data_IF_204831055034
#
_entry.id   IF_204831055034
#
_cell.length_a   1.000
_cell.length_b   1.000
_cell.length_c   1.000
_cell.angle_alpha   90.00
_cell.angle_beta   90.00
_cell.angle_gamma   90.00
#
_symmetry.space_group_name_H-M   'P 1'
#
loop_
_entity.id
_entity.type
_entity.pdbx_description
1 polymer ?
#
# COMPACT_ATOMS: atom_id res chain seq x y z
N UNK A 1 43.52 -81.43 17.38
CA UNK A 1 42.05 -81.53 16.82
C UNK A 1 40.97 -81.70 17.91
N UNK A 2 39.93 -81.38 18.44
CA UNK A 2 38.94 -82.02 18.56
C UNK A 2 38.21 -80.66 19.07
N UNK A 3 36.96 -80.10 18.56
CA UNK A 3 36.02 -79.70 19.17
C UNK A 3 35.08 -80.42 19.89
N UNK A 4 34.43 -80.18 20.99
CA UNK A 4 33.41 -79.37 21.25
C UNK A 4 32.69 -79.40 22.25
N UNK A 5 32.27 -78.19 23.12
CA UNK A 5 31.34 -77.60 24.02
C UNK A 5 31.07 -78.66 25.18
N UNK A 6 31.31 -78.29 26.80
CA UNK A 6 30.22 -77.99 27.78
C UNK A 6 30.54 -76.85 28.76
N UNK A 7 29.75 -75.75 28.33
CA UNK A 7 28.68 -75.24 29.39
C UNK A 7 29.19 -74.41 30.64
N UNK A 8 28.92 -73.25 30.62
CA UNK A 8 28.83 -72.42 31.89
C UNK A 8 30.18 -72.47 32.80
N UNK A 9 30.30 -70.83 32.99
CA UNK A 9 30.16 -69.86 33.70
C UNK A 9 31.29 -69.18 34.22
N UNK A 10 30.74 -67.90 34.28
CA UNK A 10 31.66 -66.77 34.62
C UNK A 10 32.14 -65.80 33.92
N UNK A 11 32.17 -64.89 33.38
CA UNK A 11 32.21 -63.87 34.68
C UNK A 11 31.42 -62.55 33.64
N UNK A 12 30.00 -62.51 34.46
CA UNK A 12 29.21 -61.31 34.58
C UNK A 12 30.02 -60.08 35.26
N UNK A 13 30.31 -59.05 34.64
CA UNK A 13 30.29 -57.69 35.23
C UNK A 13 29.94 -57.12 33.81
N UNK A 14 28.44 -56.46 33.93
CA UNK A 14 28.22 -55.52 34.99
C UNK A 14 29.04 -54.37 35.18
N UNK A 15 29.13 -53.52 34.33
CA UNK A 15 28.32 -52.00 34.72
C UNK A 15 28.51 -51.32 33.82
N UNK A 16 27.39 -49.95 33.39
CA UNK A 16 26.62 -49.64 33.17
C UNK A 16 25.77 -48.40 32.51
N UNK A 17 25.23 -49.16 31.65
CA UNK A 17 24.12 -48.82 30.50
C UNK A 17 23.03 -48.02 31.07
N UNK A 18 23.05 -47.05 31.82
CA UNK A 18 21.58 -46.17 32.71
C UNK A 18 21.37 -44.91 30.93
N UNK A 19 20.36 -45.77 30.15
CA UNK A 19 19.45 -45.20 29.54
C UNK A 19 18.96 -43.97 30.31
N UNK A 20 18.65 -42.68 30.13
CA UNK A 20 18.20 -41.97 30.81
C UNK A 20 16.82 -42.19 30.91
N UNK A 21 15.97 -41.96 32.05
CA UNK A 21 14.45 -42.07 31.74
C UNK A 21 13.48 -41.08 30.86
N UNK A 22 12.87 -41.78 29.81
CA UNK A 22 11.79 -40.99 29.23
C UNK A 22 11.53 -39.26 29.98
N UNK A 23 11.08 -39.52 30.66
CA UNK A 23 10.78 -38.24 31.73
C UNK A 23 12.14 -37.35 31.84
N UNK A 24 13.12 -37.33 32.42
CA UNK A 24 14.50 -36.60 32.19
C UNK A 24 14.70 -35.50 31.13
N UNK A 25 14.26 -36.99 29.79
CA UNK A 25 14.64 -35.96 28.61
C UNK A 25 13.84 -35.36 27.99
N UNK A 26 12.30 -35.68 28.41
CA UNK A 26 11.22 -34.50 28.12
C UNK A 26 11.91 -33.40 29.08
N UNK A 27 12.09 -33.16 30.02
CA UNK A 27 11.74 -32.54 30.92
C UNK A 27 13.42 -31.38 31.12
N UNK A 28 14.08 -32.09 30.05
CA UNK A 28 15.34 -31.28 29.71
C UNK A 28 14.55 -30.39 28.42
N UNK A 29 14.25 -30.94 27.74
CA UNK A 29 13.64 -30.18 26.18
C UNK A 29 12.54 -29.49 26.65
N UNK A 30 12.02 -29.62 27.59
CA UNK A 30 11.09 -28.12 27.92
C UNK A 30 12.00 -27.20 28.54
N UNK A 31 12.96 -27.34 29.21
CA UNK A 31 13.62 -26.43 30.06
C UNK A 31 14.94 -25.60 29.36
N UNK A 32 15.08 -26.25 27.97
CA UNK A 32 16.20 -26.22 26.83
C UNK A 32 14.84 -24.73 26.09
N UNK A 33 13.88 -25.07 25.56
CA UNK A 33 12.87 -24.03 25.05
C UNK A 33 12.02 -23.23 26.04
N UNK A 34 12.15 -23.28 27.51
CA UNK A 34 11.96 -21.80 27.93
C UNK A 34 13.00 -21.08 28.04
N UNK A 35 14.42 -21.83 27.67
CA UNK A 35 15.14 -21.49 27.96
C UNK A 35 15.53 -20.23 26.81
N UNK A 36 15.69 -21.22 25.48
CA UNK A 36 15.41 -20.29 24.09
C UNK A 36 14.44 -19.22 24.03
N UNK A 37 13.28 -19.16 24.78
CA UNK A 37 11.80 -18.29 24.69
C UNK A 37 12.38 -16.90 25.82
N UNK A 38 12.86 -17.40 26.88
CA UNK A 38 13.50 -16.34 27.60
C UNK A 38 15.03 -15.27 26.54
N UNK A 39 15.41 -16.20 26.57
CA UNK A 39 16.66 -15.12 25.77
C UNK A 39 15.86 -14.87 24.81
N UNK A 40 15.14 -15.09 23.84
CA UNK A 40 14.72 -14.43 22.53
C UNK A 40 13.87 -13.14 23.12
N UNK A 41 13.15 -13.37 24.27
CA UNK A 41 12.35 -12.09 25.27
C UNK A 41 13.07 -11.22 25.91
N UNK A 42 14.38 -11.87 26.14
CA UNK A 42 15.68 -10.88 26.70
C UNK A 42 16.03 -10.02 25.36
N UNK A 43 16.74 -10.75 24.23
CA UNK A 43 16.62 -10.20 23.49
C UNK A 43 16.16 -8.94 22.36
N UNK A 44 15.21 -9.47 22.77
CA UNK A 44 14.21 -8.45 22.23
C UNK A 44 13.66 -7.29 22.86
N UNK A 45 14.04 -7.43 24.12
CA UNK A 45 13.80 -6.40 25.04
C UNK A 45 15.14 -5.37 25.08
N UNK A 46 16.47 -5.87 24.49
CA UNK A 46 17.29 -5.29 24.89
C UNK A 46 17.56 -4.86 23.54
N UNK A 47 16.82 -5.31 22.19
CA UNK A 47 17.04 -4.42 21.02
C UNK A 47 16.03 -3.10 20.66
N UNK A 48 14.76 -3.57 21.67
CA UNK A 48 14.39 -2.41 21.43
C UNK A 48 14.94 -1.07 22.28
N UNK A 49 15.84 -1.44 23.62
CA UNK A 49 16.39 -0.93 24.57
C UNK A 49 17.50 0.53 23.40
N UNK A 50 18.21 -0.70 22.93
CA UNK A 50 18.83 0.42 21.67
C UNK A 50 18.51 1.12 20.86
N UNK A 51 17.51 0.18 20.53
CA UNK A 51 16.79 0.87 19.08
C UNK A 51 16.06 2.85 19.50
N UNK A 52 15.90 2.69 21.16
CA UNK A 52 15.18 3.89 21.65
C UNK A 52 16.72 4.58 22.49
N UNK A 53 17.68 4.18 22.54
CA UNK A 53 18.99 5.29 23.51
C UNK A 53 19.95 5.42 22.51
N UNK A 54 19.83 5.51 20.94
CA UNK A 54 20.30 6.46 19.97
C UNK A 54 19.94 7.79 20.14
N UNK A 55 20.68 8.57 20.92
CA UNK A 55 20.71 9.74 21.26
C UNK A 55 21.48 10.95 21.81
N UNK A 56 22.73 10.33 21.22
CA UNK A 56 24.06 11.11 21.54
C UNK A 56 24.55 11.44 19.79
N UNK A 57 23.89 12.35 19.46
CA UNK A 57 24.49 13.35 18.26
C UNK A 57 24.61 14.30 19.30
N UNK A 58 25.74 15.08 19.04
CA UNK A 58 26.49 15.98 19.51
C UNK A 58 24.77 17.25 19.22
N UNK A 59 24.47 17.95 20.21
CA UNK A 59 23.22 18.71 19.94
C UNK A 59 24.19 20.20 19.50
N UNK A 60 24.22 20.12 18.01
CA UNK A 60 24.65 21.62 17.31
C UNK A 60 22.83 21.72 17.91
N UNK A 61 23.22 23.11 18.65
CA UNK A 61 22.21 23.49 19.00
C UNK A 61 21.56 24.55 17.43
N UNK A 62 20.25 24.14 17.29
CA UNK A 62 19.54 24.57 15.99
C UNK A 62 19.44 26.13 16.28
N UNK A 63 19.72 26.82 14.93
CA UNK A 63 19.75 28.23 15.47
C UNK A 63 18.64 28.70 16.01
N UNK A 64 18.66 29.37 16.93
CA UNK A 64 17.52 29.62 18.05
C UNK A 64 16.60 30.48 16.86
N UNK A 65 15.49 28.93 16.98
CA UNK A 65 13.81 29.15 16.44
C UNK A 65 13.81 30.85 17.58
N UNK A 66 13.56 31.46 16.57
CA UNK A 66 12.90 32.52 17.75
C UNK A 66 11.66 32.07 17.95
N UNK A 67 11.25 32.19 19.28
CA UNK A 67 10.01 31.61 20.07
C UNK A 67 9.14 33.37 19.10
N UNK A 68 8.25 32.70 17.74
CA UNK A 68 7.02 33.42 17.38
C UNK A 68 6.71 34.36 18.81
N UNK A 69 7.05 36.12 18.27
CA UNK A 69 6.30 36.82 19.43
C UNK A 69 5.31 36.43 19.75
N UNK A 70 4.41 36.27 20.68
CA UNK A 70 3.53 36.25 21.16
C UNK A 70 2.03 36.63 20.97
N UNK A 71 2.45 37.88 20.03
CA UNK A 71 1.50 38.92 19.18
C UNK A 71 1.88 38.73 17.67
N UNK A 72 2.37 37.14 17.04
CA UNK A 72 2.43 36.88 15.98
C UNK A 72 0.41 36.15 15.61
N UNK A 73 -0.04 36.87 14.96
CA UNK A 73 -1.43 36.10 14.74
C UNK A 73 -0.74 34.61 14.11
N UNK A 74 -1.37 33.88 14.58
CA UNK A 74 -1.73 32.66 14.51
C UNK A 74 -2.01 32.56 12.89
N UNK A 75 -1.50 32.15 11.44
CA UNK A 75 -2.61 32.51 10.38
C UNK A 75 -2.86 31.43 10.32
N UNK A 76 -4.66 31.25 10.49
CA UNK A 76 -5.36 30.01 10.06
C UNK A 76 -5.02 29.24 9.58
N UNK A 77 -4.57 27.85 9.96
CA UNK A 77 -4.11 26.65 8.92
C UNK A 77 -5.21 26.98 8.08
N UNK A 78 -4.59 27.23 6.86
CA UNK A 78 -5.29 27.55 5.31
C UNK A 78 -6.54 26.31 5.41
N UNK A 79 -7.66 26.90 5.49
CA UNK A 79 -8.63 25.61 5.37
C UNK A 79 -8.19 24.88 4.08
N UNK A 80 -7.39 23.43 3.43
CA UNK A 80 -7.71 23.06 2.45
C UNK A 80 -8.70 22.88 1.66
N UNK A 81 -8.82 23.60 0.85
CA UNK A 81 -9.98 23.47 -0.28
C UNK A 81 -10.23 22.07 -0.90
N UNK A 82 -11.24 20.90 0.00
CA UNK A 82 -11.24 19.85 -0.69
C UNK A 82 -12.35 19.63 -2.02
N UNK A 83 -13.17 21.07 -2.06
CA UNK A 83 -13.62 20.59 -3.49
C UNK A 83 -12.99 20.51 -4.75
N UNK A 84 -11.47 21.07 -4.63
CA UNK A 84 -10.76 20.95 -5.90
C UNK A 84 -10.85 19.13 -5.77
N UNK A 85 -11.13 18.56 -5.24
CA UNK A 85 -10.41 16.88 -5.01
C UNK A 85 -12.02 16.36 -5.25
N UNK A 86 -12.71 16.60 -4.16
CA UNK A 86 -14.03 16.28 -4.02
C UNK A 86 -15.29 16.95 -4.54
N UNK A 87 -15.16 16.39 -5.71
CA UNK A 87 -16.62 16.93 -6.85
C UNK A 87 -16.77 16.47 -8.35
N UNK A 88 -15.40 15.86 -8.55
CA UNK A 88 -15.04 15.73 -10.22
C UNK A 88 -16.24 14.66 -10.52
N UNK A 89 -16.59 15.41 -11.61
CA UNK A 89 -18.68 14.53 -12.18
C UNK A 89 -18.23 13.09 -12.56
N UNK A 90 -18.41 12.30 -12.49
CA UNK A 90 -18.21 11.20 -13.04
C UNK A 90 -18.43 11.18 -14.48
N UNK A 91 -17.17 10.18 -15.09
CA UNK A 91 -16.95 10.34 -16.57
C UNK A 91 -18.33 10.20 -17.18
N UNK A 92 -18.63 11.08 -18.55
CA UNK A 92 -19.53 10.30 -19.37
C UNK A 92 -19.10 9.61 -20.29
N UNK A 93 -18.90 8.11 -20.62
CA UNK A 93 -18.11 7.42 -21.50
C UNK A 93 -18.58 7.60 -23.08
N UNK A 94 -20.34 8.00 -22.93
CA UNK A 94 -20.35 7.98 -24.22
C UNK A 94 -20.47 9.38 -24.68
N UNK A 95 -20.30 10.41 -24.13
CA UNK A 95 -19.85 11.36 -24.83
C UNK A 95 -18.59 11.67 -25.03
N UNK A 96 -17.44 11.07 -24.61
CA UNK A 96 -16.20 11.04 -24.48
C UNK A 96 -15.20 11.34 -26.30
N UNK A 97 -14.94 12.29 -26.79
CA UNK A 97 -14.65 12.24 -27.96
C UNK A 97 -12.96 12.07 -28.31
N UNK A 98 -12.18 12.17 -29.33
CA UNK A 98 -10.85 12.41 -29.30
C UNK A 98 -10.03 13.31 -28.94
N UNK A 99 -9.43 13.36 -28.33
CA UNK A 99 -8.75 14.72 -27.30
C UNK A 99 -8.96 14.82 -26.37
N UNK A 100 -10.14 14.75 -25.61
CA UNK A 100 -10.77 14.47 -24.48
C UNK A 100 -10.00 14.25 -23.21
N UNK A 101 -9.08 15.06 -21.93
CA UNK A 101 -8.90 14.47 -21.49
C UNK A 101 -9.36 13.64 -20.26
N UNK A 102 -8.72 13.09 -19.78
CA UNK A 102 -9.60 12.00 -18.68
C UNK A 102 -8.79 12.59 -17.14
N UNK A 103 -9.02 13.06 -16.20
CA UNK A 103 -8.10 13.93 -15.22
C UNK A 103 -9.27 13.19 -14.00
N UNK A 104 -10.18 12.18 -14.04
CA UNK A 104 -10.39 11.32 -12.82
C UNK A 104 -11.21 10.82 -13.29
N UNK A 105 -11.85 9.41 -12.21
CA UNK A 105 -11.82 8.25 -12.73
C UNK A 105 -11.14 6.88 -12.87
N UNK A 106 -10.97 6.04 -12.80
CA UNK A 106 -10.41 4.30 -12.52
C UNK A 106 -9.16 4.20 -13.51
N UNK A 107 -9.41 5.00 -15.36
CA UNK A 107 -8.85 5.00 -15.98
C UNK A 107 -7.65 5.97 -15.50
N UNK A 108 -7.71 7.04 -15.16
CA UNK A 108 -6.60 8.30 -14.76
C UNK A 108 -6.32 7.56 -13.74
N UNK A 109 -6.37 7.36 -12.10
CA UNK A 109 -5.62 6.87 -11.48
C UNK A 109 -5.36 5.53 -12.26
N UNK A 110 -5.09 4.50 -13.02
CA UNK A 110 -4.33 3.83 -13.70
C UNK A 110 -3.01 4.49 -14.12
N UNK A 111 -3.34 5.70 -15.07
CA UNK A 111 -2.58 6.06 -15.83
C UNK A 111 -1.49 6.66 -14.58
N UNK A 112 -1.95 7.34 -13.38
CA UNK A 112 -0.60 7.93 -12.30
C UNK A 112 -0.26 6.88 -11.67
N UNK A 113 -0.97 5.98 -11.58
CA UNK A 113 -0.27 4.87 -10.99
C UNK A 113 1.06 3.39 -11.97
N UNK A 114 0.92 4.28 -12.88
CA UNK A 114 2.15 3.59 -14.14
C UNK A 114 1.28 1.97 -13.96
N UNK A 115 0.48 2.47 -14.14
CA UNK A 115 -0.02 0.48 -14.11
C UNK A 115 -0.75 -0.05 -15.39
N UNK A 116 0.31 -0.31 -16.41
CA UNK A 116 -0.08 -0.32 -17.27
C UNK A 116 -1.21 -1.71 -18.19
N UNK A 117 -0.59 -2.41 -17.61
CA UNK A 117 -1.09 -4.16 -17.91
C UNK A 117 -1.68 -4.32 -16.54
N UNK A 118 -2.94 -4.86 -16.90
CA UNK A 118 -3.83 -5.63 -16.13
C UNK A 118 -5.00 -6.30 -16.93
N UNK A 119 -5.08 -7.86 -16.43
CA UNK A 119 -6.35 -8.48 -16.69
C UNK A 119 -7.44 -9.25 -15.36
N UNK A 120 -6.74 -8.66 -14.50
CA UNK A 120 -7.40 -9.35 -13.18
C UNK A 120 -7.05 -8.53 -12.10
N UNK A 121 -7.73 -7.44 -11.15
CA UNK A 121 -7.53 -6.58 -10.32
C UNK A 121 -6.77 -7.14 -9.29
N UNK A 122 -7.27 -8.54 -8.75
CA UNK A 122 -6.31 -9.10 -7.66
C UNK A 122 -5.26 -9.80 -7.94
N UNK A 123 -4.51 -9.95 -8.76
CA UNK A 123 -2.91 -9.93 -9.17
C UNK A 123 -2.21 -8.50 -9.52
N UNK A 124 -2.49 -7.00 -8.79
CA UNK A 124 -1.97 -5.77 -8.53
C UNK A 124 -1.04 -6.61 -7.13
N UNK A 125 -0.25 -5.94 -7.04
CA UNK A 125 0.85 -5.63 -6.10
C UNK A 125 -0.07 -4.69 -5.03
N UNK A 126 -0.24 -5.19 -3.84
CA UNK A 126 -0.72 -4.64 -2.77
C UNK A 126 -0.47 -3.00 -2.88
N UNK A 127 0.81 -2.44 -2.92
CA UNK A 127 0.46 -1.02 -2.81
C UNK A 127 0.32 -0.42 -4.01
N UNK A 128 0.20 -0.86 -4.96
CA UNK A 128 -0.40 -0.17 -6.55
C UNK A 128 -1.69 -0.35 -5.97
N UNK A 129 -2.67 -1.76 -5.18
CA UNK A 129 -4.04 -1.64 -5.36
C UNK A 129 -4.57 -0.47 -4.13
N UNK A 130 -3.54 -0.50 -2.66
CA UNK A 130 -4.05 0.78 -1.83
C UNK A 130 -3.29 1.98 -2.82
N UNK A 131 -2.72 2.44 -3.09
CA UNK A 131 -2.75 3.52 -3.92
C UNK A 131 -3.71 3.83 -4.94
N UNK A 132 -4.24 2.79 -5.74
CA UNK A 132 -5.39 3.57 -6.31
C UNK A 132 -6.59 3.59 -5.56
N UNK A 133 -7.01 2.67 -4.45
CA UNK A 133 -7.92 3.18 -3.73
C UNK A 133 -7.85 4.14 -3.20
N UNK A 134 -6.93 4.87 -2.76
CA UNK A 134 -6.67 6.32 -1.83
C UNK A 134 -7.23 7.16 -3.07
N UNK A 135 -6.57 7.18 -4.19
CA UNK A 135 -7.03 8.21 -5.19
C UNK A 135 -8.11 8.43 -5.55
N UNK A 136 -8.33 7.27 -5.63
CA UNK A 136 -9.97 7.22 -6.41
C UNK A 136 -10.92 7.57 -5.38
N UNK A 137 -10.77 7.40 -4.29
CA UNK A 137 -11.51 7.71 -2.83
C UNK A 137 -11.15 9.38 -2.63
N UNK A 138 -10.38 9.87 -3.07
CA UNK A 138 -10.07 11.18 -2.61
C UNK A 138 -10.96 12.10 -4.18
N UNK A 139 -11.10 11.34 -5.23
CA UNK A 139 -11.85 11.69 -6.21
C UNK A 139 -13.05 11.66 -6.21
N UNK A 140 -13.39 10.64 -5.38
CA UNK A 140 -15.07 10.48 -5.60
C UNK A 140 -16.41 10.62 -4.87
N UNK A 141 -17.01 11.57 -5.58
CA UNK A 141 -17.97 12.38 -4.59
C UNK A 141 -18.64 11.47 -3.21
N UNK A 142 -19.05 9.76 -3.66
CA UNK A 142 -19.54 9.06 -3.10
C UNK A 142 -18.97 9.02 -2.00
N UNK A 143 -17.38 9.24 -1.70
CA UNK A 143 -17.02 9.20 -0.74
C UNK A 143 -16.30 9.63 0.09
N UNK A 144 -17.24 11.04 0.03
CA UNK A 144 -16.87 12.30 0.43
C UNK A 144 -16.92 12.67 1.86
N UNK A 145 -17.68 11.99 2.45
CA UNK A 145 -18.04 12.11 4.11
C UNK A 145 -16.99 11.43 4.71
N UNK A 146 -16.17 10.34 3.63
CA UNK A 146 -15.10 9.47 4.53
C UNK A 146 -13.93 10.40 4.35
N UNK A 147 -13.50 11.68 3.70
CA UNK A 147 -12.38 12.19 3.47
C UNK A 147 -12.48 13.58 4.24
N UNK A 148 -11.44 13.61 5.24
CA UNK A 148 -11.24 14.46 6.12
C UNK A 148 -9.87 15.64 5.65
N UNK A 149 -10.41 16.99 5.83
CA UNK A 149 -9.37 17.53 5.79
C UNK A 149 -8.51 17.94 7.06
N UNK A 150 -7.35 17.85 7.08
CA UNK A 150 -6.71 18.55 8.62
C UNK A 150 -5.43 19.28 8.65
N UNK A 151 -5.62 20.55 8.13
CA UNK A 151 -4.09 20.96 7.90
C UNK A 151 -3.50 20.84 6.14
N UNK A 152 -2.23 20.61 6.99
CA UNK A 152 -1.34 19.98 5.81
C UNK A 152 -1.61 18.88 5.28
N UNK A 153 -2.57 17.46 6.07
CA UNK A 153 -2.93 16.87 5.44
C UNK A 153 -4.40 16.46 5.22
N UNK A 154 -4.63 15.67 4.04
CA UNK A 154 -6.14 14.89 4.10
C UNK A 154 -6.34 13.49 4.16
N UNK A 155 -7.09 13.32 5.17
CA UNK A 155 -7.35 11.82 5.66
C UNK A 155 -8.00 11.14 4.98
N UNK A 156 -8.10 9.84 4.49
CA UNK A 156 -9.05 8.86 3.75
C UNK A 156 -9.54 7.61 4.90
N UNK A 157 -10.50 7.28 4.84
CA UNK A 157 -10.84 5.89 5.96
C UNK A 157 -10.12 4.90 4.73
N UNK A 158 -10.04 3.73 5.29
CA UNK A 158 -9.01 2.21 4.72
C UNK A 158 -10.65 1.58 4.40
N UNK A 159 -11.64 1.89 4.98
CA UNK A 159 -12.80 1.05 4.56
C UNK A 159 -13.35 1.55 3.34
N UNK A 160 -13.08 3.21 3.27
CA UNK A 160 -13.26 3.49 1.66
C UNK A 160 -12.54 3.25 0.84
N UNK A 161 -11.72 3.09 1.15
CA UNK A 161 -10.38 2.51 0.13
C UNK A 161 -10.75 0.85 -0.74
N UNK A 162 -11.11 0.11 0.38
CA UNK A 162 -11.38 -0.93 0.49
C UNK A 162 -13.23 -1.40 -0.50
N UNK A 163 -14.12 -0.51 -0.22
CA UNK A 163 -15.36 -0.18 -1.25
C UNK A 163 -14.59 0.11 -2.23
N UNK A 164 -13.84 0.96 -3.02
CA UNK A 164 -13.46 1.43 -4.03
C UNK A 164 -12.98 0.92 -4.37
N UNK A 165 -11.88 0.00 -4.33
CA UNK A 165 -11.08 -1.27 -5.01
C UNK A 165 -12.40 -2.51 -5.31
N UNK A 166 -13.25 -2.52 -4.33
CA UNK A 166 -14.27 -3.54 -5.18
C UNK A 166 -14.94 -3.05 -5.52
N UNK A 167 -15.20 -1.73 -6.14
CA UNK A 167 -16.63 -1.29 -6.84
C UNK A 167 -15.99 -0.71 -8.34
N UNK A 168 -14.58 0.00 -8.74
CA UNK A 168 -14.16 0.44 -9.47
C UNK A 168 -13.23 -1.05 -10.42
N UNK A 169 -11.99 -1.86 -9.21
CA UNK A 169 -11.53 -2.47 -9.67
C UNK A 169 -12.12 -4.29 -9.61
N UNK A 170 -13.22 -4.37 -9.43
CA UNK A 170 -13.77 -6.07 -8.82
C UNK A 170 -12.99 -6.63 -7.63
N UNK A 171 -11.78 -5.87 -6.96
CA UNK A 171 -11.01 -6.21 -6.00
C UNK A 171 -11.53 -7.20 -4.86
N UNK A 172 -11.11 -8.78 -5.05
CA UNK A 172 -11.84 -9.47 -3.79
C UNK A 172 -10.85 -10.14 -2.84
N UNK A 173 -9.79 -9.52 -2.93
CA UNK A 173 -8.59 -10.02 -1.46
C UNK A 173 -8.96 -8.77 -0.61
N UNK A 174 -8.54 -9.41 0.76
CA UNK A 174 -8.50 -9.07 1.59
C UNK A 174 -6.88 -8.08 1.68
N UNK A 175 -7.17 -6.45 2.12
CA UNK A 175 -6.22 -5.81 2.03
C UNK A 175 -5.60 -5.70 3.58
N UNK A 176 -4.26 -5.89 3.24
CA UNK A 176 -3.80 -5.67 4.76
C UNK A 176 -3.16 -4.37 4.51
N UNK A 177 -3.49 -3.14 4.89
CA UNK A 177 -3.03 -2.03 5.34
C UNK A 177 -1.69 -1.74 5.44
N UNK A 178 -0.88 -0.88 5.08
CA UNK A 178 0.43 0.05 5.41
C UNK A 178 0.64 1.28 4.75
N UNK A 179 1.44 1.64 5.18
CA UNK A 179 1.86 3.13 4.47
C UNK A 179 2.12 2.35 3.06
N UNK A 180 2.42 3.08 2.25
CA UNK A 180 2.63 2.82 0.72
C UNK A 180 3.38 4.14 0.54
N UNK A 181 4.77 4.47 0.04
CA UNK A 181 6.06 5.83 -0.02
C UNK A 181 6.52 5.26 -1.38
N UNK A 182 6.25 4.09 -2.70
CA UNK A 182 6.62 3.63 -3.46
C UNK A 182 6.46 4.87 -4.47
N UNK A 183 5.07 5.35 -4.87
CA UNK A 183 4.24 6.01 -5.26
C UNK A 183 3.58 7.24 -5.11
N UNK A 184 3.20 7.17 -3.69
CA UNK A 184 3.01 8.74 -3.14
C UNK A 184 3.05 8.25 -1.29
N UNK A 185 3.58 9.26 -0.77
CA UNK A 185 3.71 9.57 0.30
C UNK A 185 2.28 8.83 1.43
N UNK A 186 1.77 8.12 1.23
CA UNK A 186 0.62 8.18 2.07
C UNK A 186 0.81 7.13 3.37
N UNK A 187 0.83 7.76 4.73
CA UNK A 187 1.00 7.06 6.05
C UNK A 187 -0.18 6.33 6.50
N UNK A 188 -0.18 5.01 6.37
CA UNK A 188 -1.23 4.54 7.46
C UNK A 188 -1.45 4.66 8.83
N UNK A 189 -2.50 5.34 9.84
CA UNK A 189 -2.28 5.03 11.01
C UNK A 189 -3.88 4.31 11.26
N UNK A 190 -2.80 2.97 11.78
CA UNK A 190 -3.28 2.07 12.61
C UNK A 190 -4.71 2.14 13.66
N UNK A 191 -4.13 3.26 14.51
CA UNK A 191 -5.04 3.73 15.32
C UNK A 191 -6.60 4.22 15.09
N UNK A 192 -6.44 4.73 14.41
CA UNK A 192 -7.47 5.69 13.58
C UNK A 192 -8.18 4.87 12.54
N UNK A 193 -7.53 3.83 11.58
CA UNK A 193 -7.81 3.36 10.34
C UNK A 193 -7.84 4.45 9.24
N UNK A 194 -6.56 5.23 9.31
CA UNK A 194 -6.96 5.96 8.38
C UNK A 194 -5.53 6.40 7.61
N UNK A 195 -5.43 7.05 5.77
CA UNK A 195 -4.16 6.87 5.50
C UNK A 195 -3.98 8.64 5.40
N UNK A 196 -3.56 9.08 5.89
CA UNK A 196 -2.65 10.38 5.82
C UNK A 196 -1.87 10.72 4.52
N UNK A 197 -2.53 11.87 3.50
CA UNK A 197 -1.94 12.17 2.65
C UNK A 197 -1.33 13.54 2.70
N UNK A 198 -0.35 13.93 2.91
CA UNK A 198 0.06 15.25 2.44
C UNK A 198 -0.43 16.10 1.57
N UNK A 199 -1.38 17.49 1.82
CA UNK A 199 -1.60 18.10 0.66
C UNK A 199 -0.75 18.93 -0.38
N UNK A 200 0.37 19.44 0.54
CA UNK A 200 1.39 19.09 -0.68
C UNK A 200 2.05 18.16 -1.73
N UNK A 201 1.48 18.57 -2.84
CA UNK A 201 2.05 17.18 -3.81
C UNK A 201 1.10 16.76 -4.34
N UNK A 202 -0.42 16.84 -4.02
CA UNK A 202 -1.50 16.34 -4.25
C UNK A 202 -1.72 16.77 -5.52
N UNK A 203 -0.78 16.80 -6.81
CA UNK A 203 -1.08 17.25 -7.80
C UNK A 203 -0.81 16.00 -8.84
N UNK A 204 -1.29 16.20 -9.77
CA UNK A 204 -2.05 15.09 -11.03
C UNK A 204 -0.45 14.73 -11.58
N UNK A 205 -0.13 13.29 -11.32
CA UNK A 205 0.94 13.16 -11.74
C UNK A 205 0.90 12.35 -12.73
N UNK A 206 -0.16 12.42 -13.19
CA UNK A 206 -0.69 11.45 -14.79
C UNK A 206 -2.08 12.00 -15.30
N UNK A 207 -2.69 11.77 -16.99
CA UNK A 207 -3.73 11.77 -17.01
C UNK A 207 -3.52 11.45 -18.19
N UNK A 208 -4.91 10.78 -18.59
CA UNK A 208 -4.90 9.99 -19.94
C UNK A 208 -5.35 11.35 -21.19
N UNK A 209 -5.19 10.87 -22.47
CA UNK A 209 -6.13 11.54 -23.55
C UNK A 209 -6.91 10.23 -24.18
N UNK A 210 -7.91 10.99 -24.50
CA UNK A 210 -8.62 9.70 -25.68
C UNK A 210 -8.45 10.13 -26.96
N UNK A 211 -7.78 8.87 -27.25
CA UNK A 211 -7.86 8.16 -29.09
C UNK A 211 -9.22 8.16 -29.26
N UNK A 212 -9.53 7.32 -28.92
CA UNK A 212 -10.98 6.53 -29.76
C UNK A 212 -11.54 6.24 -28.20
N UNK A 213 -13.14 6.16 -28.38
CA UNK A 213 -13.95 5.60 -27.27
C UNK A 213 -14.95 4.94 -28.74
N UNK A 214 -15.00 3.96 -28.17
CA UNK A 214 -15.89 2.72 -28.83
C UNK A 214 -16.54 2.23 -27.63
N UNK A 215 -18.25 2.56 -27.66
CA UNK A 215 -18.90 2.38 -27.28
C UNK A 215 -19.92 1.33 -27.93
N UNK A 216 -20.08 -0.34 -27.08
CA UNK A 216 -20.94 -1.42 -27.36
C UNK A 216 -21.83 -1.78 -26.22
N UNK A 217 -23.15 -1.32 -26.22
CA UNK A 217 -24.05 -1.40 -25.19
C UNK A 217 -23.37 -0.81 -23.46
N UNK A 218 -23.11 -1.65 -22.81
CA UNK A 218 -22.44 -1.29 -21.53
C UNK A 218 -20.85 -1.55 -21.14
N UNK A 219 -20.40 -2.15 -22.61
CA UNK A 219 -19.06 -2.13 -22.43
C UNK A 219 -18.37 -1.08 -23.29
N UNK A 220 -17.40 0.01 -22.61
CA UNK A 220 -16.47 0.66 -23.46
C UNK A 220 -15.43 0.58 -23.84
N UNK A 221 -14.63 0.39 -24.58
CA UNK A 221 -13.33 -0.03 -24.84
C UNK A 221 -12.90 1.73 -25.25
N UNK A 222 -11.76 2.23 -24.62
CA UNK A 222 -10.86 3.00 -25.10
C UNK A 222 -9.81 3.04 -25.58
N UNK A 223 -8.97 3.79 -26.41
CA UNK A 223 -7.64 3.88 -26.59
C UNK A 223 -7.37 5.41 -26.13
N UNK A 224 -6.46 5.21 -25.62
CA UNK A 224 -5.73 6.50 -24.54
C UNK A 224 -4.06 6.31 -25.16
N UNK A 225 -4.00 7.85 -24.98
CA UNK A 225 -2.70 8.01 -25.22
C UNK A 225 -2.48 8.35 -23.09
N UNK A 226 -1.87 7.78 -22.47
CA UNK A 226 -1.44 8.31 -20.93
C UNK A 226 -0.05 9.02 -21.07
N UNK A 227 -0.34 9.87 -20.01
CA UNK A 227 0.87 11.20 -20.22
C UNK A 227 1.07 11.05 -18.46
N UNK A 228 2.65 10.69 -18.37
CA UNK A 228 3.58 10.65 -17.35
C UNK A 228 4.20 11.70 -16.70
N UNK A 229 4.76 12.22 -15.27
CA UNK A 229 5.52 12.81 -15.34
C UNK A 229 6.44 11.91 -14.30
N UNK A 230 8.10 12.24 -14.70
CA UNK A 230 8.66 11.30 -14.61
C UNK A 230 9.63 11.90 -13.01
N UNK A 231 9.41 13.37 -13.31
CA UNK A 231 10.32 13.74 -11.90
C UNK A 231 9.54 14.16 -10.36
N UNK A 232 8.01 13.19 -10.40
CA UNK A 232 7.26 13.46 -9.49
C UNK A 232 5.52 14.34 -9.91
N UNK A 233 5.09 14.51 -9.16
CA UNK A 233 3.93 14.78 -9.39
C UNK A 233 3.88 16.53 -9.06
N UNK A 234 4.48 17.27 -10.35
CA UNK A 234 4.48 18.64 -10.90
C UNK A 234 3.32 18.39 -11.65
N UNK A 235 2.37 19.11 -11.23
CA UNK A 235 0.71 19.64 -12.62
C UNK A 235 1.66 20.75 -13.47
N UNK A 236 2.19 20.20 -14.24
CA UNK A 236 2.65 20.60 -15.62
C UNK A 236 2.17 20.27 -16.78
N UNK A 237 0.90 20.39 -17.40
CA UNK A 237 0.36 20.03 -18.42
C UNK A 237 1.17 20.06 -19.64
N UNK A 238 2.34 21.25 -20.18
CA UNK A 238 2.87 21.04 -21.11
C UNK A 238 4.44 20.17 -21.44
N UNK A 239 4.52 19.78 -20.38
CA UNK A 239 5.85 19.05 -20.06
C UNK A 239 5.63 17.34 -19.25
N UNK A 240 4.85 16.83 -20.07
CA UNK A 240 4.66 15.59 -20.09
C UNK A 240 5.90 15.06 -20.79
N UNK A 241 6.54 13.88 -19.73
CA UNK A 241 8.45 13.55 -19.36
C UNK A 241 8.15 12.03 -20.71
N UNK A 242 6.56 11.23 -20.70
CA UNK A 242 6.55 10.27 -21.55
C UNK A 242 4.89 10.03 -21.65
N UNK A 243 4.83 9.16 -22.63
CA UNK A 243 3.43 9.05 -23.56
C UNK A 243 3.26 7.48 -23.30
N UNK A 244 2.59 6.66 -23.12
CA UNK A 244 2.07 5.23 -23.14
C UNK A 244 0.90 5.50 -23.50
N UNK A 245 0.80 4.57 -24.73
CA UNK A 245 -0.54 4.46 -25.74
C UNK A 245 -1.42 3.15 -24.81
N UNK A 246 -2.51 2.83 -24.67
CA UNK A 246 -3.20 2.09 -24.02
C UNK A 246 -4.60 1.50 -24.33
N UNK A 247 -4.77 0.28 -23.82
CA UNK A 247 -6.04 -0.04 -24.43
C UNK A 247 -6.86 -0.37 -23.20
N UNK A 248 -7.89 0.28 -22.71
CA UNK A 248 -8.54 0.20 -21.34
C UNK A 248 -10.15 -0.32 -21.45
N UNK A 249 -11.10 -1.37 -21.13
CA UNK A 249 -12.12 -1.65 -21.27
C UNK A 249 -12.48 -1.61 -19.69
N UNK A 250 -14.05 -0.61 -19.61
CA UNK A 250 -14.42 0.07 -18.64
C UNK A 250 -16.08 -0.97 -18.99
N UNK A 251 -16.49 -1.70 -17.69
CA UNK A 251 -17.49 -1.93 -17.95
C UNK A 251 -18.84 -0.72 -16.78
N UNK A 252 -19.79 0.01 -17.88
CA UNK A 252 -20.47 1.07 -17.22
C UNK A 252 -21.98 0.63 -17.16
N UNK A 253 -21.94 -0.72 -16.95
CA UNK A 253 -23.60 -1.08 -16.39
C UNK A 253 -24.10 -1.40 -14.84
N UNK A 254 -23.13 -0.66 -13.94
CA UNK A 254 -23.19 -0.65 -12.85
C UNK A 254 -23.11 1.19 -12.24
N UNK A 255 -23.85 1.67 -11.04
CA UNK A 255 -23.72 2.72 -10.73
C UNK A 255 -22.03 3.48 -11.03
N UNK A 256 -20.92 2.28 -10.49
CA UNK A 256 -19.27 2.97 -10.54
C UNK A 256 -18.90 2.28 -12.15
N UNK A 257 -18.55 2.51 -12.91
CA UNK A 257 -17.78 2.50 -13.48
C UNK A 257 -16.66 1.09 -13.14
N UNK A 258 -16.94 -0.09 -13.50
CA UNK A 258 -15.76 -1.17 -13.48
C UNK A 258 -14.68 -1.10 -14.37
N UNK A 259 -13.63 -0.58 -14.28
CA UNK A 259 -12.09 -1.24 -15.13
C UNK A 259 -12.09 -2.52 -15.26
N UNK A 260 -12.21 -3.32 -16.74
CA UNK A 260 -12.02 -4.93 -16.56
C UNK A 260 -10.58 -5.33 -17.22
N UNK A 261 -9.80 -4.44 -17.93
CA UNK A 261 -8.66 -4.16 -18.24
C UNK A 261 -7.85 -3.39 -18.65
N UNK A 262 -6.46 -3.23 -18.44
CA UNK A 262 -5.70 -2.36 -19.57
C UNK A 262 -4.92 -2.84 -20.00
N UNK A 263 -4.19 -2.78 -20.96
CA UNK A 263 -3.19 -2.89 -22.06
C UNK A 263 -2.39 -1.91 -22.62
N UNK A 264 -1.16 -2.20 -22.15
CA UNK A 264 0.29 -1.07 -23.19
C UNK A 264 -0.03 -1.55 -24.74
N UNK A 265 -0.65 -0.92 -25.45
CA UNK A 265 -0.40 -0.97 -26.84
C UNK A 265 1.03 -0.26 -27.73
N UNK A 266 1.13 -1.51 -27.69
CA UNK A 266 2.85 -1.97 -28.51
C UNK A 266 3.99 -1.04 -27.77
N UNK A 267 5.39 -1.42 -27.59
CA UNK A 267 6.31 -1.01 -27.28
C UNK A 267 6.99 -0.86 -28.49
#
# INVERSE_FOLDING_TARGET
MSRTETTRRKIFEAEDGRQPPLLSTMLTGLAAWAAIALLLTLGVRWMVSNLFSVSDVPVVAPPVQQTPDADTPEEPAQSFDLSQFLGAPSVDYAALEQGDPLYFGGVASLVILNTPDFTDANLLPAEDAIAFGVWETLKNPAFSDRVIGGGDHVYVEAGAVEETLREALGYTKAIEHRSVNSIADFRYDVLTGRYAIPTTGIEVGGYAIVKRCTVQEALVTLEIDGLFFEDGFQYAPDEASSTKAMTVVVDTSGSVPLLRSAQTTGS
#
